data_IF_883890084176
#
_entry.id   IF_883890084176
#
_cell.length_a   1.000
_cell.length_b   1.000
_cell.length_c   1.000
_cell.angle_alpha   90.00
_cell.angle_beta   90.00
_cell.angle_gamma   90.00
#
_symmetry.space_group_name_H-M   'P 1'
#
loop_
_entity.id
_entity.type
_entity.pdbx_description
1 polymer ?
#
# COMPACT_ATOMS: atom_id res chain seq x y z
N UNK A 1 -15.80 -3.65 14.44
CA UNK A 1 -14.32 -4.34 14.53
C UNK A 1 -13.59 -2.92 14.12
N UNK A 2 -12.86 -2.42 14.52
CA UNK A 2 -12.02 -0.97 13.83
C UNK A 2 -10.70 -1.96 12.62
N UNK A 3 -10.89 -2.06 11.18
CA UNK A 3 -9.84 -2.28 10.65
C UNK A 3 -8.99 -1.69 10.87
N UNK A 4 -8.90 -0.56 10.74
CA UNK A 4 -7.16 0.43 11.01
C UNK A 4 -7.01 0.30 12.40
N UNK A 5 -7.00 -0.76 13.62
CA UNK A 5 -6.74 -1.19 14.31
C UNK A 5 -5.84 -2.44 14.34
N UNK A 6 -4.31 -2.32 14.53
CA UNK A 6 -3.82 -3.13 14.18
C UNK A 6 -3.83 -4.10 15.66
N UNK A 7 -3.98 -3.82 16.41
CA UNK A 7 -4.22 -4.50 17.80
C UNK A 7 -5.98 -5.31 17.79
N UNK A 8 -6.71 -4.74 17.42
CA UNK A 8 -7.98 -5.55 16.76
C UNK A 8 -7.52 -6.41 15.37
N UNK A 9 -7.01 -5.97 14.64
CA UNK A 9 -6.66 -7.31 13.47
C UNK A 9 -5.81 -8.41 14.12
N UNK A 10 -5.14 -7.94 14.57
CA UNK A 10 -3.98 -9.23 15.72
C UNK A 10 -4.64 -10.33 16.33
N UNK A 11 -5.85 -9.35 17.19
CA UNK A 11 -6.69 -10.04 17.96
C UNK A 11 -7.22 -11.13 17.53
N UNK A 12 -8.16 -11.13 15.77
CA UNK A 12 -9.11 -11.64 15.01
C UNK A 12 -8.57 -13.00 14.27
N UNK A 13 -6.74 -12.77 13.74
CA UNK A 13 -5.95 -13.28 12.87
C UNK A 13 -5.30 -13.98 14.02
N UNK A 14 -4.30 -13.84 14.96
CA UNK A 14 -3.96 -14.16 15.79
C UNK A 14 -3.91 -14.54 17.36
N UNK A 15 -5.06 -14.33 18.08
CA UNK A 15 -5.62 -15.12 19.43
C UNK A 15 -5.50 -16.28 19.53
N UNK A 16 -4.69 -16.73 20.60
CA UNK A 16 -4.21 -17.81 20.72
C UNK A 16 -2.97 -17.70 20.42
N UNK A 17 -1.66 -17.12 20.07
CA UNK A 17 -0.75 -17.04 19.75
C UNK A 17 0.05 -17.11 20.51
N UNK A 18 1.05 -17.88 20.89
CA UNK A 18 2.52 -17.11 21.74
C UNK A 18 3.20 -15.89 21.46
N UNK A 19 4.00 -15.44 22.18
CA UNK A 19 4.59 -14.45 21.72
C UNK A 19 6.18 -14.85 21.93
N UNK A 20 6.93 -14.31 20.39
CA UNK A 20 7.71 -14.90 19.81
C UNK A 20 9.14 -14.44 20.68
N UNK A 21 9.21 -13.64 21.84
CA UNK A 21 10.26 -13.47 22.75
C UNK A 21 9.63 -13.51 24.21
N UNK A 22 9.03 -13.90 24.68
CA UNK A 22 8.39 -14.62 25.96
C UNK A 22 7.24 -15.77 25.35
N UNK A 23 7.63 -17.46 25.50
CA UNK A 23 6.92 -17.84 25.39
C UNK A 23 6.17 -18.08 26.41
N UNK A 24 6.14 -17.71 27.44
CA UNK A 24 5.39 -17.90 28.67
C UNK A 24 4.13 -17.32 28.62
N UNK A 25 3.50 -15.87 27.35
CA UNK A 25 2.48 -15.14 27.17
C UNK A 25 2.16 -15.34 25.72
N UNK A 26 0.52 -15.33 26.21
CA UNK A 26 -0.04 -16.16 24.38
C UNK A 26 -0.92 -14.70 24.23
N UNK A 27 -1.59 -14.71 23.37
CA UNK A 27 -2.16 -13.27 22.93
C UNK A 27 -3.41 -14.42 23.44
N UNK A 28 -4.79 -13.39 24.12
CA UNK A 28 -5.84 -14.41 25.30
C UNK A 28 -6.78 -14.71 23.54
N UNK A 29 -7.17 -15.69 23.41
CA UNK A 29 -8.53 -16.12 22.56
C UNK A 29 -9.75 -14.80 22.17
N UNK A 30 -10.09 -14.51 23.17
CA UNK A 30 -10.97 -13.32 23.14
C UNK A 30 -10.73 -12.17 23.86
N UNK A 31 -11.02 -10.71 23.26
CA UNK A 31 -10.61 -9.47 24.32
C UNK A 31 -11.43 -8.20 23.53
N UNK A 32 -11.65 -7.59 24.74
CA UNK A 32 -12.92 -6.60 25.20
C UNK A 32 -11.94 -5.56 24.19
N UNK A 33 -12.74 -4.76 23.71
CA UNK A 33 -12.48 -3.45 22.94
C UNK A 33 -13.46 -2.46 23.05
N UNK A 34 -12.84 -1.22 23.67
CA UNK A 34 -13.86 0.00 23.54
C UNK A 34 -13.56 0.51 21.90
N UNK A 35 -14.75 1.06 21.40
CA UNK A 35 -14.51 1.15 20.03
C UNK A 35 -15.74 2.52 19.82
N UNK A 36 -15.89 3.24 18.90
CA UNK A 36 -17.06 4.53 18.63
C UNK A 36 -18.16 3.83 17.98
N UNK A 37 -19.30 4.51 18.58
CA UNK A 37 -20.53 4.11 18.23
C UNK A 37 -21.43 4.37 17.12
N UNK A 38 -20.94 3.72 15.96
CA UNK A 38 -21.00 5.11 15.07
C UNK A 38 -22.92 4.35 14.42
N UNK A 39 -22.98 3.09 14.87
CA UNK A 39 -24.74 2.67 14.69
C UNK A 39 -25.54 3.12 16.08
N UNK A 40 -25.10 4.28 16.61
CA UNK A 40 -25.72 4.33 18.10
C UNK A 40 -26.16 3.01 19.21
N UNK A 41 -25.82 2.10 19.03
CA UNK A 41 -26.34 1.11 20.03
C UNK A 41 -26.56 1.47 21.26
N UNK A 42 -27.58 1.19 21.21
CA UNK A 42 -27.73 1.25 23.13
C UNK A 42 -27.69 -0.41 24.05
N UNK A 43 -26.69 0.16 24.92
CA UNK A 43 -26.04 -1.09 25.70
C UNK A 43 -27.60 -1.56 26.54
N UNK A 44 -27.89 -3.03 26.72
CA UNK A 44 -28.82 -3.35 27.74
C UNK A 44 -29.05 -2.25 29.22
N UNK A 45 -30.00 -2.20 29.36
CA UNK A 45 -29.41 -1.26 30.39
C UNK A 45 -30.13 0.24 30.51
N UNK A 46 -29.52 0.43 29.43
CA UNK A 46 -29.31 1.86 29.46
C UNK A 46 -30.14 2.74 28.23
N UNK A 47 -30.64 4.23 28.79
CA UNK A 47 -31.73 4.84 28.04
C UNK A 47 -31.25 5.34 26.26
N UNK A 48 -29.82 5.77 26.80
CA UNK A 48 -29.62 6.32 25.59
C UNK A 48 -28.56 6.07 24.96
N UNK A 49 -27.62 5.96 24.08
CA UNK A 49 -26.34 5.52 22.81
C UNK A 49 -25.56 6.60 23.85
N UNK A 50 -24.61 5.69 24.47
CA UNK A 50 -22.83 6.69 24.34
C UNK A 50 -21.88 6.22 23.15
N UNK A 51 -21.16 7.81 23.38
CA UNK A 51 -20.11 7.60 22.14
C UNK A 51 -19.07 6.56 21.92
N UNK A 52 -19.29 5.95 22.47
CA UNK A 52 -18.55 4.37 22.75
C UNK A 52 -19.23 3.51 23.14
N UNK A 53 -18.81 2.01 22.28
CA UNK A 53 -19.43 0.74 22.91
C UNK A 53 -18.45 -0.10 22.85
N UNK A 54 -18.71 -1.15 23.66
CA UNK A 54 -17.54 -2.17 23.69
C UNK A 54 -18.01 -3.35 23.22
N UNK A 55 -17.23 -3.80 21.96
CA UNK A 55 -17.14 -5.19 21.71
C UNK A 55 -16.58 -6.05 22.39
N UNK A 56 -16.46 -7.53 21.88
CA UNK A 56 -15.65 -8.76 22.36
C UNK A 56 -15.53 -9.13 20.96
N UNK A 57 -14.09 -9.07 21.01
CA UNK A 57 -13.64 -9.54 19.65
C UNK A 57 -12.89 -10.70 20.07
N UNK A 58 -13.28 -11.85 19.40
CA UNK A 58 -12.56 -13.30 19.25
C UNK A 58 -12.31 -13.66 18.49
N UNK A 59 -10.72 -14.29 18.64
CA UNK A 59 -10.27 -15.39 17.08
C UNK A 59 -11.15 -16.12 16.38
N UNK A 60 -10.10 -15.99 15.43
CA UNK A 60 -10.80 -17.01 14.13
C UNK A 60 -10.71 -18.47 14.66
N UNK A 61 -10.39 -18.54 15.66
CA UNK A 61 -10.12 -19.89 15.88
C UNK A 61 -9.05 -21.15 15.35
N UNK A 62 -8.47 -20.52 13.55
CA UNK A 62 -7.42 -20.38 12.78
C UNK A 62 -6.37 -20.33 13.33
N UNK A 63 -5.17 -21.51 13.36
CA UNK A 63 -3.59 -21.32 13.52
C UNK A 63 -3.26 -20.64 11.85
N UNK A 64 -3.28 -18.72 12.08
CA UNK A 64 -2.64 -18.59 10.48
C UNK A 64 -1.13 -18.44 10.91
N UNK A 65 -0.38 -18.86 9.82
CA UNK A 65 1.46 -18.49 10.26
C UNK A 65 1.64 -17.35 10.50
N UNK A 66 2.59 -16.78 11.30
CA UNK A 66 3.11 -15.81 11.42
C UNK A 66 4.23 -15.76 11.39
N UNK A 67 4.82 -14.58 10.17
CA UNK A 67 6.11 -14.74 9.63
C UNK A 67 7.23 -13.92 10.19
N UNK A 68 6.66 -12.87 10.72
CA UNK A 68 6.92 -11.38 10.45
C UNK A 68 6.23 -11.20 12.35
N UNK A 69 7.36 -10.04 13.07
CA UNK A 69 7.28 -9.92 14.34
C UNK A 69 7.49 -8.82 14.73
N UNK A 70 6.74 -8.04 15.60
CA UNK A 70 7.04 -7.09 15.58
C UNK A 70 8.41 -6.87 17.08
N UNK A 71 8.99 -5.74 16.91
CA UNK A 71 9.76 -5.73 18.11
C UNK A 71 9.70 -6.18 19.88
N UNK A 72 8.14 -6.27 19.96
CA UNK A 72 7.64 -6.67 21.19
C UNK A 72 7.38 -8.20 20.86
N UNK A 73 7.40 -8.79 19.87
CA UNK A 73 7.65 -10.08 20.34
C UNK A 73 6.19 -10.72 19.26
N UNK A 74 5.33 -9.98 18.91
CA UNK A 74 3.43 -9.84 18.48
C UNK A 74 3.53 -9.83 16.94
N UNK A 75 2.70 -10.99 16.42
CA UNK A 75 2.92 -10.72 15.10
C UNK A 75 2.37 -9.40 13.99
N UNK A 76 3.51 -8.91 13.32
CA UNK A 76 2.82 -8.01 12.56
C UNK A 76 1.51 -8.36 11.69
N UNK A 77 0.73 -7.21 11.34
CA UNK A 77 -0.36 -6.73 10.55
C UNK A 77 -0.66 -6.10 9.62
N UNK A 78 0.86 -5.21 9.24
CA UNK A 78 0.83 -4.06 8.29
C UNK A 78 1.14 -4.67 7.08
N UNK A 79 0.44 -3.87 6.45
CA UNK A 79 0.15 -4.07 4.69
C UNK A 79 0.71 -5.13 4.11
N UNK A 80 2.59 -5.42 4.09
CA UNK A 80 3.20 -6.37 3.68
C UNK A 80 3.17 -7.62 4.75
N UNK A 81 3.04 -7.83 5.95
CA UNK A 81 2.36 -9.28 6.33
C UNK A 81 0.94 -9.88 6.00
N UNK A 82 0.17 -8.85 5.47
CA UNK A 82 -1.42 -8.77 5.11
C UNK A 82 -1.52 -9.62 3.66
N UNK A 83 -0.48 -9.01 3.03
CA UNK A 83 -0.27 -9.23 1.62
C UNK A 83 0.66 -10.95 1.86
N UNK A 84 1.24 -10.84 2.46
CA UNK A 84 1.79 -12.87 2.51
C UNK A 84 0.84 -13.23 2.87
N UNK A 85 0.12 -13.59 3.94
CA UNK A 85 -0.68 -14.22 4.21
C UNK A 85 -2.08 -14.58 3.14
N UNK A 86 -2.58 -13.43 2.32
CA UNK A 86 -3.03 -13.41 1.13
C UNK A 86 -2.35 -13.98 -0.21
N UNK A 87 -1.06 -14.00 -0.13
CA UNK A 87 -0.76 -13.81 -1.76
C UNK A 87 -0.72 -13.01 -2.75
N UNK A 88 -1.21 -13.70 -4.16
CA UNK A 88 -1.18 -12.54 -5.37
C UNK A 88 -2.53 -12.44 -5.52
N UNK A 89 -3.39 -12.80 -4.92
CA UNK A 89 -4.91 -12.54 -5.14
C UNK A 89 -5.88 -11.40 -5.56
N UNK A 90 -6.42 -11.10 -6.19
CA UNK A 90 -7.56 -10.24 -6.41
C UNK A 90 -8.36 -9.94 -5.30
N UNK A 91 -8.22 -8.48 -4.81
CA UNK A 91 -10.03 -8.12 -3.58
C UNK A 91 -10.88 -7.76 -4.15
N UNK A 92 -11.29 -8.92 -5.79
CA UNK A 92 -12.80 -8.66 -6.42
C UNK A 92 -12.78 -10.04 -7.02
N UNK A 93 -13.54 -10.29 -5.73
CA UNK A 93 -13.77 -11.65 -5.34
C UNK A 93 -15.05 -12.27 -5.10
N UNK A 94 -16.23 -12.06 -5.92
CA UNK A 94 -17.59 -12.54 -5.28
C UNK A 94 -17.89 -13.15 -4.96
N UNK A 95 -18.05 -12.76 -3.49
CA UNK A 95 -18.52 -14.30 -2.72
C UNK A 95 -20.05 -14.80 -2.95
N UNK A 96 -20.09 -16.01 -3.50
CA UNK A 96 -21.67 -16.40 -3.88
C UNK A 96 -22.25 -16.94 -2.62
N UNK A 97 -23.44 -16.15 -1.73
CA UNK A 97 -23.85 -16.72 -0.95
C UNK A 97 -24.95 -17.62 -1.10
N UNK A 98 -24.38 -18.51 -0.68
CA UNK A 98 -24.90 -19.99 -1.48
C UNK A 98 -26.39 -20.02 0.05
N UNK A 99 -27.01 -19.12 0.44
CA UNK A 99 -28.13 -19.18 1.15
C UNK A 99 -29.76 -18.35 0.03
N UNK A 100 -30.09 -19.41 -0.77
CA UNK A 100 -31.67 -19.75 -0.63
C UNK A 100 -31.97 -19.93 -2.11
N UNK A 101 -33.00 -21.06 -2.30
CA UNK A 101 -34.28 -21.22 -3.33
C UNK A 101 -33.92 -21.00 -4.57
N UNK A 102 -34.17 -22.06 -4.97
CA UNK A 102 -35.11 -22.41 -6.53
C UNK A 102 -34.61 -21.64 -7.49
N UNK A 103 -33.56 -22.35 -8.41
CA UNK A 103 -33.60 -22.66 -9.69
C UNK A 103 -32.57 -23.28 -10.59
N UNK A 104 -32.71 -24.25 -11.46
CA UNK A 104 -32.13 -25.18 -11.44
C UNK A 104 -31.57 -24.56 -12.81
N UNK A 105 -30.05 -24.21 -12.97
CA UNK A 105 -29.61 -23.93 -13.76
C UNK A 105 -28.28 -25.01 -14.14
N UNK A 106 -28.45 -26.04 -14.35
CA UNK A 106 -27.28 -27.31 -14.62
C UNK A 106 -26.31 -27.17 -15.61
N UNK A 107 -25.55 -25.69 -15.48
CA UNK A 107 -24.39 -26.07 -16.66
C UNK A 107 -23.21 -26.75 -15.42
N UNK A 108 -22.78 -27.70 -16.26
CA UNK A 108 -21.35 -28.83 -15.53
C UNK A 108 -20.43 -27.70 -15.11
N UNK A 109 -20.47 -27.99 -13.56
CA UNK A 109 -18.99 -28.02 -13.13
C UNK A 109 -17.65 -28.32 -13.78
N UNK A 110 -17.14 -27.21 -14.30
CA UNK A 110 -15.68 -28.15 -14.85
C UNK A 110 -15.01 -27.44 -13.65
N UNK A 111 -14.60 -28.79 -13.34
CA UNK A 111 -13.49 -28.72 -11.85
C UNK A 111 -11.96 -27.97 -12.97
N UNK A 112 -12.17 -27.21 -13.07
CA UNK A 112 -10.56 -25.93 -13.37
C UNK A 112 -9.59 -26.56 -12.27
N UNK A 113 -8.71 -27.16 -12.93
CA UNK A 113 -7.44 -26.93 -12.27
C UNK A 113 -6.98 -25.38 -11.44
N UNK A 114 -7.23 -25.59 -10.33
CA UNK A 114 -7.13 -24.25 -9.54
C UNK A 114 -5.83 -24.19 -9.36
N UNK A 115 -5.17 -22.98 -10.27
CA UNK A 115 -4.15 -22.74 -10.19
C UNK A 115 -3.58 -22.01 -8.41
N UNK A 116 -2.98 -22.73 -7.38
CA UNK A 116 -3.29 -22.83 -6.19
C UNK A 116 -1.78 -21.57 -5.54
N UNK A 117 -1.03 -21.55 -7.14
CA UNK A 117 0.71 -20.55 -6.61
C UNK A 117 -0.07 -19.33 -6.32
N UNK A 118 -1.21 -18.76 -6.83
CA UNK A 118 -1.67 -17.11 -6.38
C UNK A 118 -1.79 -17.11 -5.42
N UNK A 119 -2.12 -18.28 -4.11
CA UNK A 119 -2.49 -18.20 -3.09
C UNK A 119 -1.81 -17.67 -1.52
N UNK A 120 -1.93 -17.22 -0.97
CA UNK A 120 -1.05 -17.02 0.17
C UNK A 120 -0.56 -18.31 1.27
N UNK A 121 -0.08 -17.89 2.85
CA UNK A 121 0.16 -18.60 3.55
C UNK A 121 -1.34 -18.78 4.44
N UNK A 122 -2.02 -17.78 3.97
CA UNK A 122 -3.69 -18.06 4.77
C UNK A 122 -4.44 -19.69 3.92
N UNK A 123 -3.83 -19.84 3.15
CA UNK A 123 -4.75 -20.74 2.29
C UNK A 123 -4.61 -22.36 3.00
N UNK A 124 -3.28 -22.68 3.61
CA UNK A 124 -3.38 -23.74 4.23
C UNK A 124 -3.31 -23.61 5.37
N UNK A 125 -3.86 -22.74 6.08
CA UNK A 125 -4.26 -22.94 7.14
C UNK A 125 -5.77 -23.42 7.87
N UNK A 126 -6.78 -23.40 6.34
CA UNK A 126 -8.04 -23.47 6.58
C UNK A 126 -7.94 -25.64 6.32
N UNK A 127 -8.46 -26.05 6.65
CA UNK A 127 -8.87 -27.69 6.48
C UNK A 127 -9.52 -27.90 5.36
N UNK A 128 -10.48 -26.63 4.80
CA UNK A 128 -11.21 -26.90 3.42
C UNK A 128 -10.74 -25.35 2.08
N UNK A 129 -10.07 -26.24 1.10
CA UNK A 129 -9.23 -25.36 0.04
C UNK A 129 -10.46 -24.44 -0.21
N UNK A 130 -11.89 -24.23 -0.17
CA UNK A 130 -12.46 -23.45 -0.21
C UNK A 130 -12.39 -22.00 0.55
N UNK A 131 -12.39 -22.70 1.53
CA UNK A 131 -12.44 -21.59 3.04
C UNK A 131 -11.24 -20.61 3.30
N UNK A 132 -10.21 -21.80 2.84
CA UNK A 132 -8.57 -21.19 2.07
C UNK A 132 -8.63 -20.04 1.40
N UNK A 133 -9.09 -20.18 0.17
CA UNK A 133 -9.55 -19.61 -0.70
C UNK A 133 -9.84 -18.40 -0.51
N UNK A 134 -11.33 -18.17 0.07
CA UNK A 134 -12.00 -17.21 0.92
C UNK A 134 -11.34 -16.50 1.90
N UNK A 135 -10.73 -16.77 2.89
CA UNK A 135 -9.34 -16.19 3.47
C UNK A 135 -8.47 -15.43 3.18
N UNK A 136 -7.81 -15.83 2.01
CA UNK A 136 -7.05 -15.19 1.36
C UNK A 136 -7.39 -14.03 0.63
N UNK A 137 -8.77 -14.32 0.18
CA UNK A 137 -9.51 -12.88 -0.78
C UNK A 137 -10.29 -12.03 0.39
N UNK A 138 -10.33 -12.47 1.03
CA UNK A 138 -10.81 -11.41 2.30
C UNK A 138 -9.40 -10.58 3.45
N UNK A 139 -8.69 -11.82 3.11
CA UNK A 139 -7.11 -10.62 3.90
C UNK A 139 -6.81 -9.63 2.79
N UNK A 140 -6.81 -9.93 1.10
CA UNK A 140 -6.57 -9.54 0.19
C UNK A 140 -7.63 -7.80 0.25
N UNK A 141 -8.41 -8.48 0.84
CA UNK A 141 -9.73 -6.87 0.73
C UNK A 141 -9.42 -6.42 1.82
N UNK A 142 -9.17 -6.76 3.02
CA UNK A 142 -8.69 -5.91 4.47
C UNK A 142 -7.16 -5.13 3.98
N UNK A 143 -6.42 -5.85 3.07
CA UNK A 143 -5.42 -4.45 2.63
C UNK A 143 -5.49 -3.63 1.97
N UNK A 144 -6.84 -4.29 0.92
CA UNK A 144 -7.44 -2.97 0.16
C UNK A 144 -7.82 -1.82 0.74
N UNK A 145 -8.63 -2.44 1.80
CA UNK A 145 -9.46 -0.91 2.58
C UNK A 145 -8.31 -0.28 3.73
N UNK A 146 -7.53 -1.08 4.15
CA UNK A 146 -6.37 -0.08 4.94
C UNK A 146 -5.56 0.34 3.91
N UNK A 147 -5.56 0.31 2.60
CA UNK A 147 -4.65 1.16 1.57
C UNK A 147 -5.80 2.45 1.26
N UNK A 148 -7.06 2.18 1.39
CA UNK A 148 -7.96 3.24 1.18
C UNK A 148 -7.86 4.17 2.32
N UNK A 149 -8.08 3.56 3.37
CA UNK A 149 -8.30 4.22 4.62
C UNK A 149 -7.09 5.56 5.17
N UNK A 150 -5.55 4.90 4.36
CA UNK A 150 -4.34 5.55 4.25
C UNK A 150 -4.63 6.94 3.41
N UNK A 151 -5.12 6.44 2.24
CA UNK A 151 -4.98 7.56 1.11
C UNK A 151 -5.89 8.68 1.76
N UNK A 152 -7.39 8.33 2.06
CA UNK A 152 -8.39 9.54 2.58
C UNK A 152 -7.67 10.01 3.85
N UNK A 153 -7.58 9.27 4.85
CA UNK A 153 -6.92 9.89 5.80
C UNK A 153 -5.76 10.91 5.91
N UNK A 154 -5.11 10.53 4.52
CA UNK A 154 -3.78 11.13 4.98
C UNK A 154 -3.60 12.51 4.27
N UNK A 155 -4.45 12.36 2.96
CA UNK A 155 -4.77 13.09 1.93
C UNK A 155 -5.79 14.02 1.81
N UNK A 156 -7.08 12.98 1.25
CA UNK A 156 -7.91 13.50 0.85
C UNK A 156 -9.00 14.58 2.16
N UNK A 157 -8.97 14.25 3.31
CA UNK A 157 -9.93 14.58 4.54
C UNK A 157 -8.28 15.63 5.05
N UNK A 158 -7.54 15.55 5.13
CA UNK A 158 -6.25 16.76 5.22
C UNK A 158 -6.94 18.18 4.23
N UNK A 159 -6.97 17.36 3.19
CA UNK A 159 -6.79 18.55 1.66
C UNK A 159 -8.40 19.51 2.05
N UNK A 160 -9.74 18.53 2.53
CA UNK A 160 -10.96 19.08 2.74
C UNK A 160 -10.96 20.19 4.21
N UNK A 161 -10.12 20.26 4.74
CA UNK A 161 -10.30 21.00 6.20
C UNK A 161 -10.33 22.50 6.20
N UNK A 162 -11.15 23.29 7.23
CA UNK A 162 -11.96 24.36 6.31
C UNK A 162 -10.59 25.38 6.90
N UNK A 163 -9.60 24.76 8.01
CA UNK A 163 -8.29 25.58 7.97
C UNK A 163 -7.10 25.61 7.36
N UNK A 164 -7.70 25.58 6.27
CA UNK A 164 -6.37 24.69 5.19
C UNK A 164 -6.77 26.00 3.56
N UNK A 165 -8.15 26.38 3.78
CA UNK A 165 -8.45 27.86 2.81
C UNK A 165 -7.94 28.51 3.07
N UNK A 166 -7.58 29.66 1.85
CA UNK A 166 -7.36 31.06 2.64
C UNK A 166 -8.34 31.66 2.09
N UNK A 167 -8.72 32.94 2.13
CA UNK A 167 -9.37 33.87 2.00
C UNK A 167 -9.78 33.55 0.52
N UNK A 168 -8.96 33.15 -0.74
CA UNK A 168 -8.97 33.07 -1.90
C UNK A 168 -9.29 31.66 -2.64
N UNK A 169 -9.43 31.08 -1.40
CA UNK A 169 -9.93 29.10 -1.76
C UNK A 169 -8.74 28.37 -2.19
N UNK A 170 -7.35 29.47 -2.02
CA UNK A 170 -6.47 28.44 -2.24
C UNK A 170 -5.91 27.42 -1.03
N UNK A 171 -5.50 26.40 -1.23
CA UNK A 171 -4.35 25.48 -0.48
C UNK A 171 -3.30 26.21 0.25
N UNK A 172 -3.49 26.75 1.54
CA UNK A 172 -1.72 26.87 1.89
C UNK A 172 -1.04 25.96 3.20
N UNK A 173 0.46 25.86 2.80
CA UNK A 173 0.59 24.94 3.51
C UNK A 173 2.26 25.73 4.48
N UNK A 174 2.51 25.30 5.63
CA UNK A 174 3.43 25.96 6.47
C UNK A 174 4.60 25.11 5.95
N UNK A 175 5.92 25.89 5.54
CA UNK A 175 7.25 25.23 5.15
C UNK A 175 7.83 25.93 6.27
N UNK A 176 8.62 24.82 7.26
CA UNK A 176 9.50 24.53 8.19
C UNK A 176 10.69 24.78 7.51
N UNK A 177 11.95 25.85 7.52
CA UNK A 177 13.21 25.68 7.33
C UNK A 177 14.20 25.80 8.24
N UNK A 178 13.95 24.93 9.53
CA UNK A 178 14.68 24.54 10.06
C UNK A 178 15.00 22.96 10.33
N UNK A 179 15.68 22.22 9.38
CA UNK A 179 15.96 21.01 9.39
C UNK A 179 17.44 20.42 9.88
N UNK A 180 17.58 19.74 10.07
CA UNK A 180 19.13 18.99 10.47
C UNK A 180 19.73 18.83 8.93
N UNK A 181 19.16 19.11 8.20
CA UNK A 181 19.84 17.87 6.74
C UNK A 181 19.92 19.30 5.63
N UNK A 182 19.03 20.89 5.94
CA UNK A 182 18.82 22.01 5.80
C UNK A 182 17.64 21.68 4.75
N UNK A 183 17.14 20.28 4.18
CA UNK A 183 15.82 20.09 3.66
C UNK A 183 14.81 21.27 4.42
N UNK A 184 13.85 21.75 3.45
CA UNK A 184 12.31 22.13 3.78
C UNK A 184 11.71 21.19 4.25
N UNK A 185 10.99 21.47 5.32
CA UNK A 185 9.60 20.28 5.61
C UNK A 185 8.19 21.12 5.40
N UNK A 186 7.45 20.64 5.19
CA UNK A 186 5.80 20.70 5.35
C UNK A 186 5.41 20.65 6.12
N UNK A 187 4.28 21.66 6.62
CA UNK A 187 2.66 20.63 7.49
C UNK A 187 1.92 22.12 7.76
N UNK A 188 1.20 21.85 8.20
CA UNK A 188 -0.41 22.37 7.87
C UNK A 188 -0.93 22.38 6.96
N UNK A 189 -0.83 22.09 5.57
CA UNK A 189 -1.00 20.32 5.27
C UNK A 189 0.44 19.91 4.81
N UNK A 190 0.86 18.57 4.54
CA UNK A 190 2.49 18.01 4.14
C UNK A 190 1.85 18.01 2.38
N UNK A 191 2.13 19.46 2.16
CA UNK A 191 2.35 19.22 0.30
C UNK A 191 3.37 18.51 -0.30
N UNK A 192 4.74 18.20 0.57
CA UNK A 192 5.64 17.69 0.30
C UNK A 192 5.35 16.16 -0.41
N UNK A 193 4.68 15.30 0.49
CA UNK A 193 4.49 13.98 0.72
C UNK A 193 3.24 13.04 0.35
N UNK A 194 2.88 13.77 -1.53
CA UNK A 194 1.83 13.46 -2.49
C UNK A 194 2.34 12.60 -2.72
N UNK A 195 0.85 11.24 -2.75
CA UNK A 195 1.30 10.13 -3.73
C UNK A 195 1.90 10.17 -4.88
N UNK A 196 2.98 9.48 -5.01
CA UNK A 196 3.47 9.25 -6.23
C UNK A 196 2.47 8.54 -6.99
N UNK A 197 2.58 9.53 -8.64
CA UNK A 197 1.55 9.12 -9.91
C UNK A 197 1.14 7.74 -9.79
N UNK A 198 2.04 6.80 -10.01
CA UNK A 198 1.73 5.02 -9.59
C UNK A 198 0.75 4.93 -8.72
N UNK A 199 0.86 5.26 -8.24
CA UNK A 199 -0.18 4.48 -6.75
C UNK A 199 -0.83 5.69 -6.41
N UNK A 200 -1.41 7.18 -7.08
CA UNK A 200 -2.11 7.72 -7.04
C UNK A 200 -4.07 7.43 -7.36
N UNK A 201 -3.96 6.31 -6.95
CA UNK A 201 -5.32 5.51 -7.53
C UNK A 201 -6.35 6.27 -7.51
N UNK A 202 -6.62 7.43 -6.32
CA UNK A 202 -7.51 8.50 -6.68
C UNK A 202 -7.54 9.23 -7.42
N UNK A 203 -6.24 9.88 -7.88
CA UNK A 203 -6.10 10.91 -8.99
C UNK A 203 -6.16 12.44 -7.81
N UNK A 204 -5.36 12.24 -6.67
CA UNK A 204 -5.16 13.30 -6.04
C UNK A 204 -4.55 14.43 -6.12
N UNK A 205 -3.48 13.93 -7.11
CA UNK A 205 -2.14 14.89 -7.38
C UNK A 205 -3.52 15.88 -8.64
N UNK A 206 -4.08 15.34 -9.38
CA UNK A 206 -5.04 16.09 -10.75
C UNK A 206 -5.91 17.29 -9.65
N UNK A 207 -6.29 16.68 -8.28
CA UNK A 207 -7.34 17.71 -7.43
C UNK A 207 -6.47 19.72 -7.41
N UNK A 208 -4.97 19.16 -7.90
CA UNK A 208 -4.42 20.32 -7.68
C UNK A 208 -4.44 21.25 -9.12
N UNK A 209 -4.98 22.39 -9.17
CA UNK A 209 -5.06 22.74 -10.66
C UNK A 209 -4.32 24.17 -10.30
N UNK A 210 -4.44 25.09 -11.52
CA UNK A 210 -3.69 26.46 -11.11
C UNK A 210 -5.16 27.28 -11.80
N UNK A 211 -4.63 28.10 -11.22
CA UNK A 211 -6.45 29.17 -11.25
C UNK A 211 -6.42 29.66 -12.66
N UNK A 212 -7.83 30.08 -12.84
CA UNK A 212 -8.26 30.28 -14.52
C UNK A 212 -6.62 31.34 -14.86
N UNK A 213 -6.67 30.97 -16.50
CA UNK A 213 -5.70 31.82 -17.29
C UNK A 213 -4.20 31.40 -17.03
N UNK A 214 -3.72 30.48 -15.61
CA UNK A 214 -2.50 29.86 -15.51
C UNK A 214 -2.59 28.42 -15.59
N UNK A 215 -1.07 28.03 -15.81
CA UNK A 215 -0.81 26.58 -15.89
C UNK A 215 0.53 27.15 -14.86
N UNK A 216 0.20 25.22 -14.28
CA UNK A 216 1.39 24.90 -13.27
C UNK A 216 2.51 24.33 -13.91
N UNK A 217 3.51 24.50 -13.38
CA UNK A 217 5.00 24.19 -13.85
C UNK A 217 5.48 23.55 -13.15
N UNK A 218 5.92 22.25 -13.12
CA UNK A 218 6.62 21.16 -12.24
C UNK A 218 7.96 21.09 -12.82
N UNK A 219 9.00 21.35 -12.11
CA UNK A 219 10.68 20.90 -12.07
C UNK A 219 10.62 20.28 -10.95
N UNK A 220 11.55 19.04 -11.75
CA UNK A 220 12.23 18.44 -10.55
C UNK A 220 13.97 18.00 -11.28
N UNK A 221 14.81 17.79 -10.50
CA UNK A 221 16.34 17.66 -10.47
C UNK A 221 16.32 16.06 -10.78
N UNK A 222 16.42 15.78 -12.14
CA UNK A 222 16.92 13.89 -12.34
C UNK A 222 18.44 13.88 -11.75
N UNK A 223 17.90 12.68 -10.76
CA UNK A 223 19.25 11.83 -9.78
C UNK A 223 19.85 13.32 -8.81
N UNK A 224 19.26 14.17 -8.41
CA UNK A 224 20.24 15.54 -8.01
C UNK A 224 21.13 14.63 -6.71
N UNK A 225 20.84 13.86 -6.05
CA UNK A 225 21.91 13.28 -4.85
C UNK A 225 22.74 12.54 -5.05
N UNK A 226 22.78 11.89 -6.64
CA UNK A 226 23.74 11.16 -7.49
C UNK A 226 24.66 12.18 -8.10
N UNK A 227 24.18 13.34 -8.49
CA UNK A 227 25.32 14.45 -9.09
C UNK A 227 25.77 14.46 -8.09
N UNK A 228 25.33 14.75 -7.48
CA UNK A 228 25.90 16.03 -5.71
C UNK A 228 27.13 14.97 -5.29
N UNK A 229 26.90 13.77 -5.14
CA UNK A 229 27.78 13.00 -4.70
C UNK A 229 28.87 12.86 -5.73
N UNK A 230 28.48 12.61 -7.25
CA UNK A 230 29.86 12.60 -8.22
C UNK A 230 31.01 13.83 -8.07
N UNK A 231 29.99 14.73 -7.51
CA UNK A 231 30.68 15.73 -8.16
C UNK A 231 31.90 16.23 -6.59
N UNK A 232 31.24 15.54 -5.40
CA UNK A 232 31.99 15.76 -4.02
C UNK A 232 32.67 14.93 -4.06
N UNK A 233 32.59 13.19 -4.79
CA UNK A 233 33.84 12.41 -4.77
C UNK A 233 34.58 12.25 -5.53
N UNK A 234 34.55 13.10 -6.41
CA UNK A 234 35.51 13.25 -7.79
C UNK A 234 35.44 11.44 -8.84
N UNK A 235 34.17 11.09 -8.72
CA UNK A 235 34.07 9.69 -8.86
C UNK A 235 34.28 9.88 -10.42
N UNK A 236 35.20 9.56 -11.03
CA UNK A 236 35.40 9.40 -12.33
C UNK A 236 34.35 9.11 -13.30
N UNK A 237 34.32 7.65 -12.91
CA UNK A 237 32.96 6.65 -13.58
C UNK A 237 31.67 7.09 -13.27
N UNK A 238 31.31 7.83 -12.57
CA UNK A 238 30.61 8.93 -12.19
C UNK A 238 29.47 9.63 -13.02
N UNK A 239 30.83 10.57 -12.99
CA UNK A 239 30.99 11.73 -13.80
C UNK A 239 30.78 11.19 -15.29
N UNK A 240 31.65 10.56 -15.73
CA UNK A 240 31.77 10.18 -17.04
C UNK A 240 30.05 9.18 -17.44
N UNK A 241 29.83 8.52 -16.47
CA UNK A 241 28.32 8.17 -16.85
C UNK A 241 27.06 9.47 -16.72
N UNK A 242 27.22 10.17 -15.95
CA UNK A 242 26.44 11.49 -16.35
C UNK A 242 26.50 12.69 -17.36
N UNK A 243 28.08 12.70 -17.78
CA UNK A 243 28.36 13.17 -18.85
C UNK A 243 27.50 12.65 -19.97
N UNK A 244 28.30 11.45 -20.69
CA UNK A 244 27.19 10.67 -21.29
C UNK A 244 26.05 10.91 -21.58
N UNK A 245 25.35 11.43 -20.92
CA UNK A 245 23.78 11.42 -20.61
C UNK A 245 23.03 9.33 -19.82
N UNK A 246 21.56 9.51 -19.82
CA UNK A 246 21.73 8.53 -19.45
C UNK A 246 20.97 8.52 -18.25
N UNK A 247 19.76 7.39 -18.05
CA UNK A 247 19.28 7.02 -16.72
C UNK A 247 21.01 6.70 -16.28
N UNK A 248 21.41 6.97 -14.99
CA UNK A 248 22.26 6.41 -14.04
C UNK A 248 22.15 5.13 -13.88
N UNK A 249 20.68 4.35 -12.85
CA UNK A 249 20.66 3.83 -12.79
C UNK A 249 20.71 2.37 -13.75
N UNK A 250 20.12 2.79 -14.62
CA UNK A 250 20.01 1.90 -15.71
C UNK A 250 21.33 1.40 -16.21
N UNK A 251 22.12 2.79 -16.76
CA UNK A 251 24.07 2.32 -16.58
C UNK A 251 24.28 1.30 -15.82
N UNK A 252 24.13 1.63 -14.60
CA UNK A 252 24.70 0.59 -13.24
C UNK A 252 24.35 -0.46 -13.33
N UNK A 253 22.96 -0.95 -13.57
CA UNK A 253 22.78 -2.24 -13.99
C UNK A 253 23.16 -2.59 -15.24
N UNK A 254 23.49 -2.27 -16.48
CA UNK A 254 24.31 -2.72 -17.33
C UNK A 254 25.79 -3.44 -16.64
N UNK A 255 26.52 -2.41 -16.26
CA UNK A 255 27.65 -2.84 -15.28
C UNK A 255 27.31 -4.01 -14.06
N UNK A 256 26.39 -4.07 -13.65
CA UNK A 256 26.35 -5.04 -12.59
C UNK A 256 26.07 -6.50 -13.04
N UNK A 257 25.02 -6.53 -13.90
CA UNK A 257 24.27 -7.83 -14.93
C UNK A 257 24.69 -7.92 -16.26
N UNK A 258 25.20 -8.76 -16.74
CA UNK A 258 25.68 -9.22 -17.96
C UNK A 258 24.52 -9.08 -19.01
N UNK A 259 23.45 -10.26 -18.13
CA UNK A 259 22.05 -10.46 -19.36
C UNK A 259 21.22 -9.13 -19.63
N UNK A 260 21.46 -7.85 -18.30
CA UNK A 260 20.61 -6.29 -18.83
C UNK A 260 21.53 -6.15 -19.60
N UNK A 261 22.61 -6.33 -19.81
CA UNK A 261 23.57 -5.49 -21.14
C UNK A 261 23.42 -5.81 -22.28
N UNK A 262 23.58 -7.18 -22.92
CA UNK A 262 23.55 -8.11 -23.80
C UNK A 262 21.86 -7.92 -24.15
N UNK A 263 20.94 -7.81 -23.46
CA UNK A 263 19.22 -7.15 -24.20
C UNK A 263 19.19 -5.51 -24.14
N UNK A 264 19.99 -4.65 -23.92
CA UNK A 264 20.40 -3.40 -24.40
C UNK A 264 20.82 -3.31 -25.83
N UNK A 265 21.95 -4.51 -26.03
CA UNK A 265 22.80 -4.98 -27.50
C UNK A 265 21.89 -5.47 -28.26
N UNK A 266 21.15 -5.88 -27.86
CA UNK A 266 20.22 -6.44 -28.61
C UNK A 266 19.02 -5.66 -28.83
N UNK A 267 19.16 -4.45 -28.53
CA UNK A 267 17.91 -3.69 -28.37
C UNK A 267 16.24 -4.02 -28.19
N UNK A 268 16.42 -4.81 -27.45
CA UNK A 268 15.19 -5.84 -26.81
C UNK A 268 14.48 -4.59 -26.13
N UNK A 269 15.75 -4.08 -25.29
CA UNK A 269 15.15 -2.69 -23.94
C UNK A 269 16.20 -1.53 -24.76
N UNK A 270 15.20 0.13 -24.28
CA UNK A 270 16.39 1.15 -24.25
C UNK A 270 16.67 1.43 -23.16
N UNK A 271 18.22 2.44 -23.33
CA UNK A 271 18.29 2.99 -21.94
C UNK A 271 17.35 4.14 -21.93
N UNK A 272 17.49 4.74 -22.92
CA UNK A 272 17.02 6.32 -23.11
C UNK A 272 16.11 6.52 -24.35
N UNK A 273 15.09 7.08 -24.68
CA UNK A 273 14.01 7.53 -25.39
C UNK A 273 13.79 8.80 -25.11
N UNK A 274 13.52 9.65 -26.65
CA UNK A 274 13.11 10.72 -26.59
C UNK A 274 12.08 10.79 -27.35
N UNK A 275 10.98 11.65 -26.89
CA UNK A 275 9.55 11.14 -27.89
C UNK A 275 9.99 12.09 -28.90
N UNK A 276 9.73 11.56 -29.81
CA UNK A 276 9.04 12.54 -32.00
C UNK A 276 8.01 13.18 -31.54
N UNK A 277 7.39 13.70 -31.82
CA UNK A 277 6.02 14.44 -32.93
C UNK A 277 5.52 13.13 -33.46
N UNK A 278 4.62 13.01 -32.73
CA UNK A 278 3.97 11.33 -33.39
C UNK A 278 4.34 9.87 -32.96
N UNK A 279 5.04 10.10 -31.80
CA UNK A 279 5.11 8.72 -30.87
C UNK A 279 4.45 8.87 -29.55
N UNK A 280 3.80 8.37 -29.44
CA UNK A 280 2.90 8.33 -27.88
C UNK A 280 3.72 7.49 -26.81
N UNK A 281 4.86 6.17 -27.57
CA UNK A 281 5.56 5.02 -27.05
C UNK A 281 6.58 5.25 -27.21
N UNK A 282 7.47 4.34 -26.65
CA UNK A 282 9.16 4.22 -27.41
C UNK A 282 8.78 2.75 -28.15
N UNK A 283 9.38 2.50 -29.27
CA UNK A 283 9.49 1.73 -29.50
C UNK A 283 9.84 -0.15 -29.14
N UNK A 284 10.38 -0.06 -28.17
CA UNK A 284 10.47 -1.28 -27.23
C UNK A 284 10.82 -0.73 -25.53
N UNK A 285 10.72 -1.25 -24.94
CA UNK A 285 10.83 -1.07 -23.37
C UNK A 285 11.61 -0.60 -22.81
N UNK A 286 11.65 0.48 -21.86
CA UNK A 286 12.99 1.23 -21.06
C UNK A 286 13.35 0.52 -19.94
N UNK A 287 14.49 0.37 -20.03
CA UNK A 287 15.38 -0.39 -18.69
C UNK A 287 14.75 0.05 -17.40
N UNK A 288 14.10 1.00 -17.41
CA UNK A 288 13.64 1.70 -16.04
C UNK A 288 13.78 0.83 -15.22
N UNK A 289 14.27 0.54 -13.97
CA UNK A 289 13.85 0.06 -12.73
C UNK A 289 12.61 0.61 -12.26
N UNK A 290 11.37 -0.10 -12.92
CA UNK A 290 10.34 0.10 -11.63
C UNK A 290 9.68 -0.60 -10.33
#
# INVERSE_FOLDING_TARGET
MNVGSDTQIRQLLYGGILNSKDPNVSLPDEKTFKVPNVNKVIEEGKKASTKFCSIKLCSLGVKLPAEIYTATGWPLVNGNALKTLAGKVSAEYDFTDDTNDGDIDNSPEKMIDVDTSAYGSAFAAFEDEEKGREACHAIASLCKVCSIDTLITNFILPLQGSNISGKSGSVHCSLNINTETGRLSARRQNLQNQPALEKDRYKICQAFVAAPRNSLVVADYAQLELRILAHLTDCKSMLDAFKAGGDFHSRTAMNMYSHIRETVEKRQVLLEWHPRPGEEKPPVPLLKVK
#
